data_IF_270883545436
#
_entry.id   IF_270883545436
#
_cell.length_a   1.000
_cell.length_b   1.000
_cell.length_c   1.000
_cell.angle_alpha   90.00
_cell.angle_beta   90.00
_cell.angle_gamma   90.00
#
_symmetry.space_group_name_H-M   'P 1'
#
loop_
_entity.id
_entity.type
_entity.pdbx_description
1 polymer ?
#
# COMPACT_ATOMS: atom_id res chain seq x y z
N UNK A 1 -11.30 -22.34 4.11
CA UNK A 1 -10.67 -21.75 4.72
C UNK A 1 -9.87 -20.91 3.47
N UNK A 2 -10.31 -19.36 3.58
CA UNK A 2 -10.40 -18.36 2.68
C UNK A 2 -9.34 -18.25 1.73
N UNK A 3 -7.81 -18.60 2.21
CA UNK A 3 -6.27 -18.61 1.61
C UNK A 3 -6.23 -19.82 0.31
N UNK A 4 -6.96 -21.23 0.37
CA UNK A 4 -6.64 -22.31 -0.27
C UNK A 4 -7.51 -21.69 -1.97
N UNK A 5 -7.66 -20.47 -2.29
CA UNK A 5 -7.63 -20.21 -3.53
C UNK A 5 -7.53 -19.05 -4.16
N UNK A 6 -6.25 -18.37 -3.42
CA UNK A 6 -5.62 -17.76 -3.67
C UNK A 6 -4.75 -17.81 -5.15
N UNK A 7 -5.27 -17.23 -6.50
CA UNK A 7 -4.69 -17.41 -7.63
C UNK A 7 -2.93 -17.07 -7.89
N UNK A 8 -2.41 -16.61 -8.69
CA UNK A 8 -0.99 -16.70 -8.57
C UNK A 8 -0.36 -15.30 -8.78
N UNK A 9 -1.77 -14.43 -9.95
CA UNK A 9 -1.60 -13.28 -10.38
C UNK A 9 -2.00 -12.49 -9.36
N UNK A 10 -2.73 -12.77 -8.17
CA UNK A 10 -2.87 -11.90 -7.12
C UNK A 10 -1.96 -12.09 -6.30
N UNK A 11 -1.16 -13.22 -5.78
CA UNK A 11 0.07 -13.00 -5.14
C UNK A 11 1.45 -12.01 -6.12
N UNK A 12 1.12 -12.22 -7.21
CA UNK A 12 2.17 -10.82 -7.60
C UNK A 12 1.65 -9.88 -7.92
N UNK A 13 0.24 -9.87 -7.72
CA UNK A 13 -0.49 -7.75 -7.83
C UNK A 13 0.05 -7.58 -5.89
N UNK A 14 -0.60 -8.01 -5.06
CA UNK A 14 0.25 -7.61 -3.65
C UNK A 14 1.81 -7.63 -3.63
N UNK A 15 2.47 -8.64 -3.86
CA UNK A 15 3.92 -8.58 -3.90
C UNK A 15 4.75 -6.79 -4.53
N UNK A 16 3.96 -6.83 -5.92
CA UNK A 16 4.13 -5.31 -6.68
C UNK A 16 3.66 -4.32 -5.81
N UNK A 17 2.40 -4.63 -5.60
CA UNK A 17 1.81 -3.05 -4.40
C UNK A 17 2.67 -3.19 -3.24
N UNK A 18 3.23 -4.19 -2.47
CA UNK A 18 3.75 -4.03 -1.06
C UNK A 18 5.20 -3.57 -1.70
N UNK A 19 5.78 -3.20 -2.71
CA UNK A 19 7.09 -2.86 -3.36
C UNK A 19 7.17 -1.21 -3.13
N UNK A 20 5.73 -1.14 -3.91
CA UNK A 20 5.27 0.32 -3.92
C UNK A 20 5.24 0.44 -2.91
N UNK A 21 4.87 0.25 -1.83
CA UNK A 21 4.46 0.71 -0.42
C UNK A 21 5.80 1.13 0.47
N UNK A 22 6.78 -0.10 0.50
CA UNK A 22 7.96 -0.17 0.94
C UNK A 22 9.02 1.27 0.32
N UNK A 23 8.49 1.28 -0.98
CA UNK A 23 9.46 2.49 -1.70
C UNK A 23 8.46 4.00 -1.14
N UNK A 24 7.60 4.08 -1.53
CA UNK A 24 6.67 5.14 -1.15
C UNK A 24 7.03 5.67 0.55
N UNK A 25 7.06 4.43 1.45
CA UNK A 25 7.31 4.87 2.53
C UNK A 25 8.59 5.17 3.02
N UNK A 26 9.95 4.76 2.21
CA UNK A 26 10.76 5.18 2.78
C UNK A 26 11.22 6.43 1.94
N UNK A 27 10.72 6.69 0.81
CA UNK A 27 10.80 7.70 0.34
C UNK A 27 10.24 9.26 1.53
N UNK A 28 9.18 9.07 1.88
CA UNK A 28 8.49 9.41 3.04
C UNK A 28 8.92 9.91 4.14
N UNK A 29 9.96 8.71 4.76
CA UNK A 29 10.48 9.13 5.79
C UNK A 29 12.07 9.57 5.66
N UNK A 30 12.77 9.44 4.49
CA UNK A 30 14.12 10.44 3.52
C UNK A 30 13.58 11.65 3.68
N UNK A 31 12.64 11.97 3.04
CA UNK A 31 11.75 13.45 2.56
C UNK A 31 11.73 14.49 3.33
N UNK A 32 11.05 13.72 4.48
CA UNK A 32 10.67 14.68 5.77
C UNK A 32 10.53 14.11 7.56
N UNK A 33 11.39 14.19 8.46
CA UNK A 33 11.19 14.34 9.68
C UNK A 33 10.93 12.90 10.53
N UNK A 34 11.66 12.14 9.46
CA UNK A 34 11.39 10.40 10.18
C UNK A 34 9.64 10.49 9.81
N UNK A 35 8.90 10.63 9.78
CA UNK A 35 7.66 10.03 9.18
C UNK A 35 7.28 9.44 7.80
N UNK A 36 6.66 7.95 8.67
CA UNK A 36 6.43 7.41 7.44
C UNK A 36 4.98 7.45 6.78
N UNK A 37 4.31 7.26 5.78
CA UNK A 37 3.43 7.48 4.91
C UNK A 37 2.14 6.52 4.89
N UNK A 38 2.88 5.50 5.62
CA UNK A 38 1.88 4.48 5.75
C UNK A 38 1.78 3.67 7.27
N UNK A 39 3.00 4.16 8.10
CA UNK A 39 2.96 3.39 9.34
C UNK A 39 1.77 4.62 10.46
N UNK A 40 0.69 4.14 10.67
CA UNK A 40 -0.05 5.04 10.72
C UNK A 40 -0.08 4.83 12.72
N UNK A 41 0.53 3.48 13.03
CA UNK A 41 0.65 3.43 14.66
C UNK A 41 1.82 4.22 15.21
N UNK A 42 2.77 4.07 14.49
CA UNK A 42 3.95 5.28 14.66
C UNK A 42 3.13 6.78 14.67
N UNK A 43 2.61 7.24 13.75
CA UNK A 43 2.21 8.45 13.42
C UNK A 43 1.14 9.04 14.35
N UNK A 44 0.26 7.52 15.19
CA UNK A 44 -0.57 8.02 16.10
C UNK A 44 0.62 8.20 17.46
N UNK A 45 1.25 7.28 17.78
CA UNK A 45 2.46 7.75 18.84
C UNK A 45 3.49 8.58 18.73
N UNK A 46 3.84 9.23 17.62
CA UNK A 46 4.27 10.55 17.67
C UNK A 46 3.18 11.35 17.88
N UNK A 47 1.82 11.59 17.54
CA UNK A 47 1.15 12.84 17.73
C UNK A 47 0.79 12.85 19.53
N UNK A 48 0.85 11.58 19.93
CA UNK A 48 0.45 11.47 21.57
C UNK A 48 1.69 12.10 22.10
N UNK A 49 3.30 11.66 21.40
CA UNK A 49 3.79 12.51 22.37
C UNK A 49 3.79 14.05 21.97
N UNK A 50 3.63 14.76 20.57
CA UNK A 50 3.37 15.53 20.75
C UNK A 50 2.53 16.79 21.06
N UNK A 51 0.96 15.96 21.51
CA UNK A 51 0.13 16.47 22.40
C UNK A 51 0.83 16.84 23.64
N UNK A 52 1.52 16.03 24.02
CA UNK A 52 2.15 16.19 25.77
C UNK A 52 3.01 17.57 26.05
N UNK A 53 4.17 17.31 24.32
CA UNK A 53 4.99 18.32 24.63
C UNK A 53 4.83 19.76 23.77
N UNK A 54 3.57 19.87 23.65
CA UNK A 54 2.88 21.38 23.04
C UNK A 54 3.43 21.74 22.06
N UNK A 55 3.47 20.55 20.89
CA UNK A 55 4.52 20.83 19.35
C UNK A 55 2.95 20.58 18.47
N UNK A 56 2.72 22.18 18.47
CA UNK A 56 0.80 22.22 17.97
C UNK A 56 1.07 21.99 16.31
N UNK A 57 2.66 22.52 15.55
CA UNK A 57 2.91 22.46 14.15
C UNK A 57 2.96 20.79 13.92
N UNK A 58 3.48 19.65 14.32
CA UNK A 58 3.79 18.30 14.53
C UNK A 58 2.14 17.67 14.60
N UNK A 59 0.79 18.42 15.75
CA UNK A 59 -0.04 17.63 16.30
C UNK A 59 -0.76 18.12 14.71
N UNK A 60 -0.91 19.44 13.98
CA UNK A 60 -1.63 19.44 13.27
C UNK A 60 -1.06 18.92 11.49
N UNK A 61 0.07 18.41 11.57
CA UNK A 61 0.74 17.52 10.50
C UNK A 61 0.20 16.48 10.68
N UNK A 62 0.34 15.77 11.67
CA UNK A 62 0.00 14.26 12.06
C UNK A 62 -1.88 14.12 11.71
N UNK A 63 -2.38 14.93 12.57
CA UNK A 63 -4.04 15.16 12.42
C UNK A 63 -4.09 14.85 11.00
N UNK A 64 -3.42 15.72 9.62
CA UNK A 64 -3.65 15.82 8.54
C UNK A 64 -3.05 14.61 7.51
N UNK A 65 -2.00 13.57 8.32
CA UNK A 65 -1.71 12.64 7.69
C UNK A 65 -2.44 11.35 8.13
N UNK A 66 -2.95 11.31 9.31
CA UNK A 66 -4.40 10.22 9.54
C UNK A 66 -5.82 10.58 8.77
N UNK A 67 -5.67 12.20 9.17
CA UNK A 67 -7.41 12.37 7.84
C UNK A 67 -6.74 11.99 6.37
N UNK A 68 -5.69 12.51 5.93
CA UNK A 68 -5.75 12.00 4.16
C UNK A 68 -5.70 10.69 4.04
N UNK A 69 -5.28 9.72 4.66
CA UNK A 69 -4.69 8.15 4.66
C UNK A 69 -6.38 7.52 4.83
N UNK A 70 -7.06 8.06 5.98
CA UNK A 70 -9.03 7.67 6.12
C UNK A 70 -9.51 7.99 4.60
N UNK A 71 -9.37 9.22 4.10
CA UNK A 71 -9.96 9.78 2.92
C UNK A 71 -9.62 8.79 1.74
N UNK A 72 -8.17 8.24 1.83
CA UNK A 72 -7.62 7.33 0.55
C UNK A 72 -8.52 5.92 0.81
N UNK A 73 -8.34 5.54 2.07
CA UNK A 73 -9.58 4.33 2.67
C UNK A 73 -10.76 4.26 1.99
N UNK A 74 -11.50 5.30 2.87
CA UNK A 74 -12.71 5.69 2.73
C UNK A 74 -12.83 5.61 0.67
N UNK A 75 -12.26 6.23 -0.11
CA UNK A 75 -12.72 6.49 -1.36
C UNK A 75 -12.61 4.87 -2.40
N UNK A 76 -11.33 4.17 -1.38
CA UNK A 76 -11.29 3.03 -1.98
C UNK A 76 -12.74 1.95 -1.55
N UNK A 77 -12.82 2.17 -0.52
CA UNK A 77 -14.46 1.81 -0.17
C UNK A 77 -15.91 2.12 -0.94
N UNK A 78 -15.58 3.14 -1.19
CA UNK A 78 -16.80 3.94 -1.60
C UNK A 78 -16.62 2.95 -3.41
N UNK A 79 -15.33 2.88 -3.75
CA UNK A 79 -15.35 2.60 -5.21
C UNK A 79 -15.86 1.03 -5.22
N UNK A 80 -15.24 0.27 -4.54
CA UNK A 80 -15.52 -0.83 -4.22
C UNK A 80 -16.50 -1.38 -3.86
N UNK A 81 -16.97 -0.86 -2.48
CA UNK A 81 -18.63 -1.33 -2.03
C UNK A 81 -17.79 -2.73 -1.20
N UNK A 82 -19.01 -3.36 -1.01
CA UNK A 82 -19.26 -4.82 -0.38
C UNK A 82 -18.81 -5.95 -1.03
N UNK A 83 -18.20 -5.36 -2.21
CA UNK A 83 -18.02 -6.45 -3.34
C UNK A 83 -16.68 -7.37 -2.76
N UNK A 84 -16.50 -8.90 -2.63
CA UNK A 84 -15.44 -9.64 -3.25
C UNK A 84 -15.21 -9.43 -3.81
N UNK A 85 -14.01 -9.45 -4.08
CA UNK A 85 -12.84 -8.91 -5.47
C UNK A 85 -13.43 -10.39 -6.38
N UNK A 86 -14.02 -9.20 -7.39
CA UNK A 86 -14.43 -9.91 -8.44
C UNK A 86 -13.44 -9.41 -9.80
N UNK A 87 -13.00 -9.72 -11.01
CA UNK A 87 -12.26 -8.69 -12.06
C UNK A 87 -13.30 -7.76 -12.59
N UNK A 88 -13.20 -7.23 -12.19
CA UNK A 88 -14.24 -5.62 -12.77
C UNK A 88 -13.76 -4.12 -12.59
N UNK A 89 -14.83 -3.50 -13.65
CA UNK A 89 -14.37 -1.68 -13.62
C UNK A 89 -14.28 -1.15 -12.17
N UNK A 90 -14.40 -1.97 -10.84
CA UNK A 90 -13.94 -1.42 -9.93
C UNK A 90 -12.83 -1.52 -9.39
N UNK A 91 -11.96 -1.84 -9.22
CA UNK A 91 -10.20 -2.45 -9.34
C UNK A 91 -9.85 -1.47 -9.74
N UNK A 92 -10.13 -1.33 -11.24
CA UNK A 92 -9.35 -0.44 -11.92
C UNK A 92 -8.75 1.23 -11.43
N UNK A 93 -9.93 1.68 -11.05
CA UNK A 93 -10.13 3.02 -11.12
C UNK A 93 -9.49 3.24 -9.72
N UNK A 94 -9.57 2.01 -8.32
CA UNK A 94 -8.82 2.79 -7.38
C UNK A 94 -7.15 2.52 -7.51
N UNK A 95 -6.80 1.56 -8.18
CA UNK A 95 -5.81 1.76 -8.38
C UNK A 95 -4.99 2.66 -9.54
N UNK A 96 -5.94 3.57 -10.27
CA UNK A 96 -5.40 4.52 -11.15
C UNK A 96 -5.26 5.70 -10.41
N UNK A 97 -6.42 5.76 -9.28
CA UNK A 97 -6.06 6.54 -8.17
C UNK A 97 -4.82 6.45 -7.67
N UNK A 98 -4.39 5.38 -6.89
CA UNK A 98 -3.33 5.52 -6.26
C UNK A 98 -2.15 6.27 -7.58
N UNK A 99 -1.54 5.76 -8.51
CA UNK A 99 -1.35 6.22 -9.22
C UNK A 99 -0.99 7.87 -9.52
N UNK A 100 -2.16 8.49 -9.72
CA UNK A 100 -2.69 9.73 -9.70
C UNK A 100 -2.00 10.74 -8.54
N UNK A 101 -2.40 10.51 -7.61
CA UNK A 101 -1.91 11.05 -5.80
C UNK A 101 -0.32 10.71 -5.89
N UNK A 102 0.45 9.46 -5.84
CA UNK A 102 1.65 9.66 -6.16
C UNK A 102 1.83 10.11 -7.11
N UNK A 103 1.90 10.69 -8.59
CA UNK A 103 2.12 11.99 -9.55
C UNK A 103 2.29 13.16 -8.90
N UNK A 104 0.84 13.55 -7.82
CA UNK A 104 0.58 14.63 -7.51
C UNK A 104 1.58 15.00 -6.09
N UNK A 105 1.86 13.97 -5.60
CA UNK A 105 2.89 14.34 -4.67
C UNK A 105 4.14 14.34 -5.22
N UNK A 106 4.72 13.65 -5.63
CA UNK A 106 5.80 14.00 -6.90
C UNK A 106 5.65 15.68 -7.58
N UNK A 107 4.61 15.64 -8.11
CA UNK A 107 4.63 17.15 -8.58
C UNK A 107 4.49 18.10 -7.69
N UNK A 108 4.23 18.42 -6.50
CA UNK A 108 3.98 19.24 -5.37
C UNK A 108 5.37 19.22 -4.24
N UNK A 109 6.21 17.81 -4.33
CA UNK A 109 7.27 17.83 -2.99
C UNK A 109 8.12 19.25 -3.32
N UNK A 110 8.85 19.61 -4.88
CA UNK A 110 9.39 20.77 -4.99
C UNK A 110 8.83 22.24 -4.08
N UNK A 111 7.56 22.67 -4.45
CA UNK A 111 6.90 23.97 -3.90
C UNK A 111 6.29 23.71 -2.36
N UNK A 112 5.82 22.47 -2.33
CA UNK A 112 5.30 22.53 -1.00
C UNK A 112 5.62 21.28 -0.24
N UNK A 113 6.94 20.90 0.43
CA UNK A 113 7.71 19.15 0.86
C UNK A 113 6.18 18.77 1.79
N UNK A 114 6.00 19.53 2.97
CA UNK A 114 4.92 18.83 3.81
C UNK A 114 3.55 18.79 3.11
N UNK A 115 3.24 19.28 2.27
CA UNK A 115 1.84 19.12 2.24
C UNK A 115 1.55 18.08 0.69
N UNK A 116 2.94 18.61 -0.20
CA UNK A 116 3.35 17.13 -0.95
C UNK A 116 2.83 15.61 -0.73
N UNK A 117 3.51 15.51 0.55
CA UNK A 117 3.36 14.07 0.78
C UNK A 117 2.21 13.84 1.48
N UNK A 118 1.48 14.60 1.89
CA UNK A 118 -0.10 14.27 2.55
C UNK A 118 -0.63 13.07 0.69
N UNK A 119 -0.96 13.58 -0.40
CA UNK A 119 -1.27 12.97 -1.52
C UNK A 119 -0.41 11.82 -1.34
N UNK A 120 0.19 11.26 -1.39
CA UNK A 120 1.27 10.16 -0.99
C UNK A 120 0.35 9.10 0.10
N UNK A 121 -0.26 9.74 1.36
CA UNK A 121 -0.64 9.54 2.72
C UNK A 121 -2.34 8.63 2.07
N UNK A 122 -3.24 9.56 1.36
CA UNK A 122 -3.89 9.28 0.22
C UNK A 122 -3.82 8.05 -0.44
N UNK A 123 -2.89 8.04 -1.40
CA UNK A 123 -2.73 6.67 -1.89
C UNK A 123 -2.20 5.66 -1.33
N UNK A 124 -1.64 5.90 0.12
CA UNK A 124 -1.17 4.45 0.69
C UNK A 124 -2.70 3.78 1.60
N UNK A 125 -3.68 4.94 1.87
CA UNK A 125 -4.62 4.70 2.53
C UNK A 125 -5.70 3.81 1.72
N UNK A 126 -5.59 4.02 -0.16
CA UNK A 126 -6.55 3.77 -0.81
C UNK A 126 -5.70 2.48 -1.30
N UNK A 127 -4.46 2.35 -1.47
CA UNK A 127 -3.92 1.07 -2.00
C UNK A 127 -4.17 -0.10 -0.75
N UNK A 128 -4.24 0.48 0.81
CA UNK A 128 -4.21 -0.77 1.94
C UNK A 128 -5.96 -1.01 1.51
N UNK A 129 -6.30 -0.38 1.61
CA UNK A 129 -8.00 -0.34 1.79
C UNK A 129 -8.45 -1.27 0.11
N UNK A 130 -7.96 -1.50 -0.64
CA UNK A 130 -8.59 -1.96 -2.19
C UNK A 130 -7.95 -3.49 -1.92
N UNK A 131 -6.82 -3.60 -1.33
CA UNK A 131 -6.11 -5.27 -1.07
C UNK A 131 -6.71 -5.89 0.17
N UNK A 132 -7.82 -5.11 0.87
CA UNK A 132 -8.16 -5.85 1.96
C UNK A 132 -9.28 -6.61 1.93
N UNK A 133 -9.90 -6.34 0.69
CA UNK A 133 -11.58 -7.16 0.43
C UNK A 133 -11.15 -8.73 -0.32
N UNK A 134 -10.08 -9.01 -0.28
CA UNK A 134 -10.08 -10.13 -1.18
C UNK A 134 -10.59 -11.45 -0.47
N UNK A 135 -11.73 -11.93 -0.95
CA UNK A 135 -12.42 -13.29 -0.33
C UNK A 135 -12.61 -13.63 1.30
N UNK A 136 -13.04 -12.67 1.73
CA UNK A 136 -13.33 -12.38 3.58
C UNK A 136 -11.96 -12.83 4.21
N UNK A 137 -10.49 -12.62 2.89
CA UNK A 137 -9.69 -12.28 4.19
C UNK A 137 -8.92 -10.82 4.24
N UNK A 138 -8.76 -10.33 5.26
CA UNK A 138 -8.07 -8.48 5.08
C UNK A 138 -6.33 -8.44 5.11
N UNK A 139 -6.15 -8.28 3.68
CA UNK A 139 -4.60 -8.69 3.76
C UNK A 139 -4.28 -7.45 3.81
N UNK A 140 -3.11 -6.52 4.07
CA UNK A 140 -2.59 -4.87 4.00
C UNK A 140 -1.21 -4.89 3.12
N UNK A 141 -0.78 -4.45 2.45
CA UNK A 141 0.93 -4.32 1.95
C UNK A 141 1.57 -3.44 3.16
N UNK A 142 1.18 -2.95 4.03
CA UNK A 142 1.79 -2.02 4.97
C UNK A 142 1.30 -2.33 6.70
N UNK A 143 1.03 -3.25 6.66
CA UNK A 143 0.79 -3.33 8.04
C UNK A 143 1.61 -4.78 8.55
N UNK A 144 2.93 -4.36 8.34
CA UNK A 144 4.63 -5.21 8.45
C UNK A 144 4.39 -5.86 9.91
N UNK A 145 3.48 -5.31 10.95
CA UNK A 145 3.62 -5.81 12.40
C UNK A 145 3.01 -7.35 12.33
N UNK A 146 1.80 -7.14 11.88
CA UNK A 146 0.93 -8.36 11.51
C UNK A 146 1.43 -9.49 10.74
N UNK A 147 1.87 -9.01 9.71
CA UNK A 147 2.74 -10.13 8.71
C UNK A 147 3.43 -10.56 9.54
N UNK A 148 4.52 -9.76 10.34
CA UNK A 148 5.63 -10.41 10.70
C UNK A 148 4.83 -11.17 11.99
N UNK A 149 3.73 -11.50 12.81
CA UNK A 149 3.18 -12.07 14.02
C UNK A 149 2.57 -13.55 13.40
N UNK A 150 2.06 -13.29 12.26
CA UNK A 150 1.38 -14.00 11.94
C UNK A 150 2.64 -15.28 10.81
N UNK A 151 3.56 -15.02 10.56
CA UNK A 151 4.72 -15.47 10.39
C UNK A 151 5.38 -16.05 11.28
N UNK A 152 5.46 -15.10 12.43
CA UNK A 152 5.80 -15.80 13.51
C UNK A 152 5.30 -17.05 14.28
N UNK A 153 3.38 -17.13 13.85
CA UNK A 153 2.43 -18.13 14.84
C UNK A 153 2.56 -19.00 13.50
N UNK A 154 2.71 -18.72 12.42
CA UNK A 154 3.09 -19.87 11.36
C UNK A 154 3.96 -21.03 12.00
N UNK A 155 5.30 -20.39 11.81
CA UNK A 155 6.89 -21.14 12.50
C UNK A 155 6.81 -21.78 13.91
N UNK A 156 5.62 -21.43 14.74
CA UNK A 156 5.59 -21.87 15.94
C UNK A 156 4.45 -23.15 15.83
N UNK A 157 3.41 -23.16 14.95
CA UNK A 157 2.85 -24.48 14.69
C UNK A 157 3.24 -25.11 13.58
N UNK A 158 4.18 -24.99 13.35
CA UNK A 158 4.80 -25.72 12.84
C UNK A 158 5.70 -26.69 13.62
N UNK A 159 6.48 -25.74 14.33
CA UNK A 159 7.20 -26.44 15.26
C UNK A 159 6.36 -27.37 16.43
N UNK A 160 5.20 -26.82 16.72
CA UNK A 160 4.37 -28.09 17.52
C UNK A 160 3.74 -29.10 16.60
N UNK A 161 4.40 -29.20 15.23
CA UNK A 161 3.89 -30.14 14.40
C UNK A 161 2.00 -30.34 13.91
N UNK A 162 1.52 -29.16 13.94
CA UNK A 162 0.36 -28.23 13.49
C UNK A 162 0.41 -28.20 12.33
N UNK A 163 -0.66 -28.15 11.27
CA UNK A 163 -0.81 -27.96 10.27
C UNK A 163 -1.16 -26.78 9.95
N UNK A 164 -0.17 -26.27 9.06
CA UNK A 164 -0.20 -25.00 8.50
C UNK A 164 -0.72 -24.84 6.85
N UNK A 165 -0.99 -23.51 6.56
CA UNK A 165 -1.38 -23.58 5.11
C UNK A 165 -0.14 -22.63 4.71
N UNK A 166 0.37 -23.16 3.44
CA UNK A 166 1.98 -22.93 2.98
C UNK A 166 1.35 -21.04 2.22
N UNK A 167 0.49 -21.43 2.04
CA UNK A 167 0.20 -20.18 0.62
C UNK A 167 -0.31 -18.84 1.84
N UNK A 168 -0.82 -19.06 2.86
CA UNK A 168 -0.68 -18.05 4.06
C UNK A 168 0.79 -17.54 4.21
N UNK A 169 1.52 -18.54 4.41
CA UNK A 169 3.07 -18.40 4.48
C UNK A 169 3.87 -18.01 3.76
N UNK A 170 3.32 -18.10 2.21
CA UNK A 170 4.25 -17.05 1.03
C UNK A 170 3.13 -15.68 0.58
N UNK A 171 2.26 -16.17 1.12
CA UNK A 171 1.89 -14.36 0.84
C UNK A 171 2.65 -13.50 1.74
N UNK A 172 2.30 -13.50 3.41
CA UNK A 172 3.04 -13.32 4.26
C UNK A 172 4.30 -12.50 3.74
N UNK A 173 4.98 -13.69 3.19
CA UNK A 173 6.76 -13.68 3.10
C UNK A 173 6.84 -12.49 1.73
N UNK A 174 6.15 -12.98 0.90
CA UNK A 174 5.88 -11.83 -0.62
C UNK A 174 5.61 -10.39 0.00
N UNK A 175 4.81 -10.43 0.69
CA UNK A 175 4.38 -8.88 1.70
C UNK A 175 5.26 -8.40 1.68
N UNK A 176 6.30 -9.08 2.80
CA UNK A 176 7.51 -8.53 3.66
C UNK A 176 8.57 -8.26 2.87
N UNK A 177 8.42 -9.30 2.05
CA UNK A 177 9.88 -8.77 0.95
C UNK A 177 9.85 -7.77 -0.38
N UNK A 178 8.65 -7.79 -0.50
CA UNK A 178 8.39 -6.79 -1.48
C UNK A 178 8.50 -5.13 -0.63
N UNK A 179 7.84 -4.88 0.23
CA UNK A 179 7.84 -4.07 1.16
C UNK A 179 9.25 -3.53 1.28
N UNK A 180 10.26 -4.28 2.04
CA UNK A 180 11.71 -4.48 2.14
C UNK A 180 12.52 -3.61 1.13
N UNK A 181 12.38 -4.83 -0.09
CA UNK A 181 12.65 -4.78 -1.34
C UNK A 181 12.54 -3.10 -1.94
N UNK A 182 11.42 -2.92 -1.99
CA UNK A 182 10.80 -1.57 -2.42
C UNK A 182 11.40 -0.58 -1.78
N UNK A 183 11.68 -0.59 -0.27
CA UNK A 183 12.54 -0.08 0.80
C UNK A 183 13.64 0.56 0.35
N UNK A 184 14.67 -0.70 0.14
CA UNK A 184 15.80 -1.01 -0.20
C UNK A 184 16.06 -0.13 -1.96
N UNK A 185 15.15 -0.43 -2.83
CA UNK A 185 15.35 0.15 -3.64
C UNK A 185 15.45 2.22 -3.68
N UNK A 186 14.17 2.31 -2.77
CA UNK A 186 14.16 3.66 -2.33
C UNK A 186 15.16 4.38 -2.29
N UNK A 187 15.80 3.77 -0.88
CA UNK A 187 17.01 4.11 -0.24
C UNK A 187 18.08 4.35 -0.95
N UNK A 188 18.36 3.26 -2.19
CA UNK A 188 19.26 3.40 -3.03
C UNK A 188 19.48 4.46 -4.25
N UNK A 189 18.05 4.69 -4.59
CA UNK A 189 17.84 5.14 -5.95
C UNK A 189 17.97 6.54 -5.29
N UNK A 190 17.35 7.23 -3.87
CA UNK A 190 16.86 8.83 -3.29
C UNK A 190 18.51 9.09 -3.62
N UNK A 191 19.81 8.84 -3.33
CA UNK A 191 20.54 9.47 -3.49
C UNK A 191 20.93 10.32 -4.41
N UNK A 192 20.99 9.87 -5.95
CA UNK A 192 20.95 10.42 -7.13
C UNK A 192 20.13 10.81 -7.67
N UNK A 193 18.48 10.76 -7.79
CA UNK A 193 17.44 10.92 -8.61
C UNK A 193 16.81 11.96 -7.52
N UNK A 194 16.70 11.82 -6.02
CA UNK A 194 16.79 13.06 -5.14
C UNK A 194 14.70 12.69 -5.29
N UNK A 195 13.99 14.30 -5.37
CA UNK A 195 12.41 14.19 -5.49
C UNK A 195 12.40 13.10 -6.65
N UNK A 196 12.82 12.86 -8.00
CA UNK A 196 12.77 12.16 -9.09
C UNK A 196 12.28 11.11 -8.10
N UNK A 197 12.79 10.24 -7.68
CA UNK A 197 12.63 8.86 -6.69
C UNK A 197 11.34 8.49 -6.58
N UNK A 198 10.35 9.98 -6.25
CA UNK A 198 8.51 9.31 -6.46
C UNK A 198 8.39 9.12 -7.64
N UNK A 199 8.88 9.78 -8.33
CA UNK A 199 8.65 8.86 -10.04
C UNK A 199 8.50 7.35 -10.40
N UNK A 200 9.30 6.76 -9.52
CA UNK A 200 9.64 5.40 -10.01
C UNK A 200 8.37 4.32 -9.12
N UNK A 201 7.82 4.90 -7.89
CA UNK A 201 6.19 3.87 -7.51
C UNK A 201 5.43 4.89 -8.34
N UNK A 202 5.26 5.85 -8.78
CA UNK A 202 4.43 6.49 -9.39
C UNK A 202 4.15 5.62 -11.30
N UNK A 203 5.27 5.57 -11.70
CA UNK A 203 5.52 4.52 -12.83
C UNK A 203 5.06 3.31 -12.28
N UNK A 204 5.42 2.36 -11.52
CA UNK A 204 5.06 1.36 -10.85
C UNK A 204 3.95 0.99 -10.50
N UNK A 205 2.77 2.13 -10.11
CA UNK A 205 1.44 2.08 -9.54
C UNK A 205 0.40 2.33 -11.49
N UNK A 206 1.02 3.27 -12.22
CA UNK A 206 0.78 3.46 -13.58
C UNK A 206 0.70 2.20 -14.07
N UNK A 207 1.94 1.37 -13.94
CA UNK A 207 2.01 0.16 -15.26
C UNK A 207 1.13 -0.81 -14.57
N UNK A 208 0.78 -0.97 -13.63
CA UNK A 208 0.22 -2.24 -12.83
C UNK A 208 -1.89 -1.62 -13.31
N UNK A 209 -1.84 -0.11 -12.70
CA UNK A 209 -3.31 0.49 -13.46
C UNK A 209 -3.36 0.06 -15.19
N UNK A 210 -2.66 0.35 -15.96
CA UNK A 210 -2.82 0.32 -17.61
C UNK A 210 -2.75 -1.72 -17.40
N UNK A 211 -2.11 -2.62 -17.12
CA UNK A 211 -2.04 -3.65 -17.19
C UNK A 211 -3.45 -4.49 -16.60
N UNK A 212 -4.12 -3.66 -15.48
CA UNK A 212 -5.30 -4.04 -14.86
C UNK A 212 -6.17 -3.96 -15.84
N UNK A 213 -6.41 -2.51 -16.81
CA UNK A 213 -6.89 -2.09 -17.48
C UNK A 213 -7.39 -2.60 -19.25
N UNK A 214 -6.40 -2.92 -19.69
CA UNK A 214 -5.62 -3.86 -20.32
C UNK A 214 -6.50 -5.43 -20.45
N UNK A 215 -6.04 -6.09 -19.35
CA UNK A 215 -6.77 -7.53 -19.01
C UNK A 215 -7.95 -7.18 -19.17
N UNK A 216 -8.86 -6.29 -18.21
CA UNK A 216 -10.22 -5.85 -18.34
C UNK A 216 -10.80 -5.96 -19.70
N UNK A 217 -10.36 -4.96 -20.17
CA UNK A 217 -10.95 -4.70 -21.88
C UNK A 217 -10.81 -5.75 -23.03
N UNK A 218 -9.81 -6.64 -22.06
CA UNK A 218 -9.49 -8.17 -23.24
C UNK A 218 -11.03 -8.93 -22.92
N UNK A 219 -11.07 -9.08 -21.35
CA UNK A 219 -11.68 -10.40 -20.87
C UNK A 219 -13.31 -10.29 -21.24
N UNK A 220 -13.62 -8.71 -20.66
CA UNK A 220 -14.86 -8.32 -21.41
C UNK A 220 -15.24 -8.48 -23.03
N UNK A 221 -14.04 -8.33 -23.99
CA UNK A 221 -14.37 -8.04 -24.88
C UNK A 221 -14.99 -9.94 -25.98
N UNK A 222 -14.12 -10.98 -24.73
CA UNK A 222 -14.05 -12.08 -25.02
C UNK A 222 -15.70 -12.52 -24.57
N UNK A 223 -15.92 -12.21 -23.76
CA UNK A 223 -17.41 -12.78 -23.00
C UNK A 223 -18.89 -12.40 -23.87
N UNK A 224 -18.52 -11.38 -24.60
CA UNK A 224 -19.28 -10.80 -26.05
C UNK A 224 -19.59 -11.16 -27.51
N UNK A 225 -18.72 -12.23 -27.22
CA UNK A 225 -18.71 -12.92 -28.82
C UNK A 225 -19.06 -14.61 -27.92
N UNK A 226 -19.17 -14.85 -27.03
CA UNK A 226 -20.33 -15.77 -26.92
C UNK A 226 -21.97 -15.77 -26.99
#
# INVERSE_FOLDING_TARGET
MPFQSLPNWFQLGAFLLAINAGMINVLGLITLLHQSVSHMTGNVSMLAMSLVNWQFEHIIYLVLVILCYVCGSFYSGFILGNSHFKLGRRYGLPLSLVSLFIFLCWLLLPYFPKYGLLWACVAMGLQNAMVSHYKGTIIRTTHLSGVLTDLGLALGYIARGLKVENRRIILHLLIFIGFLSGGIIAALVHPYLKLQSFLLPAILSLTLSISYWAVYFHSSSSSNSD
#
